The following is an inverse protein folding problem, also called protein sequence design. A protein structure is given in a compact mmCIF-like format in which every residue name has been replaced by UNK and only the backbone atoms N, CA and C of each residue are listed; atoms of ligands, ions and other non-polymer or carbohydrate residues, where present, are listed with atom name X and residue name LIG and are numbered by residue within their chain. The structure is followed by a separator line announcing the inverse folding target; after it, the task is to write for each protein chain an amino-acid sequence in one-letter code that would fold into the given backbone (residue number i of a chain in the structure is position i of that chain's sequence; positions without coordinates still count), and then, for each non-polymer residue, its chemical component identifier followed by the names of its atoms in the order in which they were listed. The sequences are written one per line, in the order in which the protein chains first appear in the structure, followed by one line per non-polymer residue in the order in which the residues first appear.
data_IF_382982891104
#
_entry.id   IF_382982891104
#
_cell.length_a   1.000
_cell.length_b   1.000
_cell.length_c   1.000
_cell.angle_alpha   90.00
_cell.angle_beta   90.00
_cell.angle_gamma   90.00
#
_symmetry.space_group_name_H-M   'P 1'
#
loop_
_entity.id
_entity.type
_entity.pdbx_description
1 polymer ?
#
# COMPACT_ATOMS: atom_id res chain seq x y z
N UNK A 1 -20.64 2.84 11.05
CA UNK A 1 -19.69 3.00 12.54
C UNK A 1 -18.55 2.64 11.50
N UNK A 2 -17.84 3.76 11.35
CA UNK A 2 -16.70 2.92 11.05
C UNK A 2 -15.85 2.13 12.15
N UNK A 3 -14.98 0.76 12.26
CA UNK A 3 -14.40 0.55 12.79
C UNK A 3 -12.89 0.54 12.18
N UNK A 4 -12.91 1.54 13.35
CA UNK A 4 -10.76 1.90 13.15
C UNK A 4 -10.16 0.66 13.23
N UNK A 5 -10.53 -0.57 13.51
CA UNK A 5 -10.27 -1.73 14.06
C UNK A 5 -10.92 -2.63 12.94
N UNK A 6 -10.38 -3.54 12.19
CA UNK A 6 -10.94 -4.52 11.45
C UNK A 6 -11.88 -5.55 12.49
N UNK A 7 -12.98 -5.73 13.25
CA UNK A 7 -13.32 -6.66 13.90
C UNK A 7 -12.48 -8.07 13.96
N UNK A 8 -12.27 -8.44 14.93
CA UNK A 8 -11.45 -9.64 15.15
C UNK A 8 -11.98 -10.87 14.58
N UNK A 9 -11.48 -11.17 13.33
CA UNK A 9 -12.20 -12.39 12.46
C UNK A 9 -12.57 -11.74 10.58
N UNK A 10 -12.68 -10.17 10.80
CA UNK A 10 -12.71 -10.14 9.29
C UNK A 10 -11.19 -9.80 8.76
N UNK A 11 -11.30 -10.41 8.08
CA UNK A 11 -10.07 -10.26 6.97
C UNK A 11 -10.01 -9.23 5.92
N UNK A 12 -9.13 -8.92 6.28
CA UNK A 12 -9.10 -7.39 4.85
C UNK A 12 -9.40 -7.84 3.58
N UNK A 13 -10.38 -7.43 3.24
CA UNK A 13 -11.12 -7.87 1.57
C UNK A 13 -10.37 -7.46 0.49
N UNK A 14 -9.94 -6.16 0.12
CA UNK A 14 -9.60 -5.39 -0.66
C UNK A 14 -7.88 -4.14 -0.61
N UNK A 15 -6.80 -4.67 -1.07
CA UNK A 15 -5.48 -4.18 -0.73
C UNK A 15 -5.05 -3.51 -2.10
N UNK A 16 -5.00 -2.26 -2.06
CA UNK A 16 -4.38 -0.80 -2.61
C UNK A 16 -2.94 -0.84 -2.81
N UNK A 17 -2.18 -1.19 -4.15
CA UNK A 17 -0.97 -1.28 -4.23
C UNK A 17 0.00 -0.40 -5.29
N UNK A 18 0.64 0.68 -4.79
CA UNK A 18 0.78 1.69 -5.23
C UNK A 18 2.51 1.40 -5.57
N UNK A 19 3.32 1.41 -6.66
CA UNK A 19 5.11 1.00 -6.79
C UNK A 19 4.93 -0.02 -7.41
N UNK A 20 5.19 -0.49 -8.30
CA UNK A 20 5.19 -1.99 -8.77
C UNK A 20 6.36 -1.61 -9.56
N UNK A 21 7.53 -1.59 -9.39
CA UNK A 21 9.00 -1.92 -9.32
C UNK A 21 9.63 -3.02 -8.98
N UNK A 22 10.91 -3.15 -8.70
CA UNK A 22 11.33 -4.38 -8.45
C UNK A 22 10.61 -4.64 -7.09
N UNK A 23 11.04 -4.40 -6.34
CA UNK A 23 10.65 -4.56 -4.87
C UNK A 23 9.11 -5.15 -4.78
N UNK A 24 8.46 -3.99 -5.32
CA UNK A 24 6.76 -3.73 -5.12
C UNK A 24 5.99 -4.24 -5.86
N UNK A 25 6.56 -4.59 -7.56
CA UNK A 25 5.92 -5.52 -8.09
C UNK A 25 5.97 -6.98 -7.95
N UNK A 26 7.41 -7.69 -6.62
CA UNK A 26 7.17 -8.74 -6.35
C UNK A 26 6.46 -8.47 -4.94
N UNK A 27 6.11 -7.92 -4.48
CA UNK A 27 5.12 -8.05 -3.20
C UNK A 27 3.82 -8.15 -3.67
N UNK A 28 3.02 -7.20 -4.84
CA UNK A 28 2.56 -6.99 -5.19
C UNK A 28 1.60 -8.47 -6.04
N UNK A 29 2.77 -9.08 -6.87
CA UNK A 29 2.52 -10.64 -7.04
C UNK A 29 2.51 -11.52 -5.91
N UNK A 30 3.09 -11.45 -4.79
CA UNK A 30 3.00 -12.26 -3.78
C UNK A 30 1.06 -11.85 -3.46
N UNK A 31 0.85 -11.14 -3.65
CA UNK A 31 -0.43 -10.79 -2.88
C UNK A 31 -1.55 -11.35 -3.60
N UNK A 32 -1.39 -11.15 -5.02
CA UNK A 32 -1.97 -12.29 -6.04
C UNK A 32 -2.10 -13.70 -6.00
N UNK A 33 -0.79 -14.20 -5.46
CA UNK A 33 -0.88 -15.95 -5.53
C UNK A 33 -1.33 -15.92 -4.22
N UNK A 34 -1.56 -15.18 -3.14
CA UNK A 34 -2.54 -15.40 -1.86
C UNK A 34 -3.96 -15.03 -2.00
N UNK A 35 -4.10 -14.82 -3.23
CA UNK A 35 -5.72 -14.65 -3.61
C UNK A 35 -6.34 -13.36 -3.06
N UNK A 36 -5.14 -12.64 -2.73
CA UNK A 36 -6.28 -10.90 -2.03
C UNK A 36 -6.54 -10.19 -3.34
N UNK A 37 -7.56 -9.53 -3.02
CA UNK A 37 -8.13 -8.95 -4.12
C UNK A 37 -7.05 -7.64 -4.04
N UNK A 38 -6.81 -7.91 -5.03
CA UNK A 38 -5.52 -6.40 -5.60
C UNK A 38 -6.07 -5.44 -6.47
N UNK A 39 -5.95 -4.15 -6.34
CA UNK A 39 -6.30 -2.79 -7.09
C UNK A 39 -4.58 -2.73 -7.29
N UNK A 40 -3.92 -2.33 -8.50
CA UNK A 40 -2.65 -1.48 -8.76
C UNK A 40 -2.81 0.03 -9.59
N UNK A 41 -1.56 0.50 -9.38
CA UNK A 41 -0.89 1.58 -9.83
C UNK A 41 0.36 2.11 -9.54
N UNK A 42 0.55 2.50 -11.32
CA UNK A 42 1.88 3.02 -10.86
C UNK A 42 2.19 4.25 -12.18
N UNK A 43 3.13 4.84 -12.00
CA UNK A 43 2.94 6.29 -13.13
C UNK A 43 3.09 5.46 -14.62
N UNK A 44 3.66 4.56 -14.68
CA UNK A 44 3.57 3.80 -16.02
C UNK A 44 2.55 2.31 -15.67
N UNK A 45 1.58 3.07 -16.56
CA UNK A 45 0.16 1.61 -16.85
C UNK A 45 0.96 -0.31 -17.40
N UNK A 46 2.27 -0.04 -18.18
CA UNK A 46 2.54 -0.83 -18.44
C UNK A 46 3.37 -1.47 -17.68
N UNK A 47 4.31 -1.52 -16.50
CA UNK A 47 4.27 -2.30 -15.58
C UNK A 47 3.20 -3.32 -14.87
N UNK A 48 2.18 -2.51 -14.60
CA UNK A 48 0.85 -2.80 -14.38
C UNK A 48 0.24 -3.89 -15.44
N UNK A 49 -0.01 -3.99 -16.10
CA UNK A 49 -0.27 -4.97 -17.11
C UNK A 49 -0.73 -6.69 -16.79
N UNK A 50 1.07 -7.53 -16.17
CA UNK A 50 0.89 -8.48 -15.83
C UNK A 50 -0.09 -8.60 -14.93
N UNK A 51 0.09 -7.96 -13.50
CA UNK A 51 -1.33 -7.75 -12.71
C UNK A 51 -2.44 -7.55 -12.86
N UNK A 52 -2.64 -7.04 -14.01
CA UNK A 52 -4.57 -6.81 -14.57
C UNK A 52 -5.07 -7.98 -15.15
N UNK A 53 -3.68 -8.67 -15.97
CA UNK A 53 -3.86 -9.51 -16.89
C UNK A 53 -3.98 -11.34 -15.62
N UNK A 54 -3.51 -10.94 -14.50
CA UNK A 54 -3.44 -11.82 -13.50
C UNK A 54 -4.34 -11.45 -12.58
N UNK A 55 -5.72 -10.68 -12.95
CA UNK A 55 -6.96 -10.46 -12.24
C UNK A 55 -7.04 -9.20 -11.29
N UNK A 56 -5.74 -8.53 -11.28
CA UNK A 56 -5.86 -7.24 -10.55
C UNK A 56 -6.44 -6.14 -11.43
N UNK A 57 -7.04 -5.05 -10.23
CA UNK A 57 -8.11 -4.12 -10.62
C UNK A 57 -6.91 -3.10 -11.23
N UNK A 58 -7.16 -2.12 -12.07
CA UNK A 58 -6.34 -0.88 -12.30
C UNK A 58 -6.85 0.71 -11.20
N UNK A 59 -5.84 1.18 -10.70
CA UNK A 59 -6.97 2.25 -10.05
C UNK A 59 -6.44 3.58 -10.55
N UNK A 60 -7.14 4.35 -11.58
CA UNK A 60 -6.90 5.85 -12.17
C UNK A 60 -6.59 6.56 -11.42
N UNK A 61 -6.76 6.84 -9.83
CA UNK A 61 -6.07 7.34 -8.83
C UNK A 61 -5.68 7.32 -7.81
N UNK A 62 -4.30 7.53 -7.18
CA UNK A 62 -4.69 7.09 -5.77
C UNK A 62 -5.66 7.21 -4.64
N UNK A 63 -6.58 8.37 -5.20
CA UNK A 63 -7.90 8.82 -4.27
C UNK A 63 -9.37 7.49 -4.49
N UNK A 64 -9.04 7.23 -5.95
CA UNK A 64 -9.63 6.17 -6.29
C UNK A 64 -9.58 4.65 -5.50
N UNK A 65 -8.21 4.28 -5.35
CA UNK A 65 -8.04 3.05 -4.54
C UNK A 65 -7.93 3.43 -3.28
N UNK A 66 -7.44 4.26 -2.33
CA UNK A 66 -8.10 4.92 -0.94
C UNK A 66 -9.61 4.51 -0.51
N UNK A 67 -10.60 4.97 -1.60
CA UNK A 67 -11.60 4.86 -1.49
C UNK A 67 -12.46 3.79 -1.45
N UNK A 68 -12.02 2.78 -2.10
CA UNK A 68 -12.19 1.56 -2.09
C UNK A 68 -11.45 0.07 -1.84
N UNK A 69 -10.42 0.53 -1.04
CA UNK A 69 -9.53 -0.39 -0.79
C UNK A 69 -9.77 -0.28 0.76
N UNK A 70 -9.44 -1.13 1.83
CA UNK A 70 -8.87 -1.50 2.81
C UNK A 70 -7.93 -1.07 3.47
N UNK A 71 -6.67 -1.35 2.51
CA UNK A 71 -5.40 -1.36 3.00
C UNK A 71 -4.93 -0.84 1.51
N UNK A 72 -4.07 0.21 1.86
CA UNK A 72 -2.93 0.99 0.64
C UNK A 72 -2.01 1.19 0.94
N UNK A 73 -1.20 -0.15 0.37
CA UNK A 73 0.58 0.07 0.60
C UNK A 73 1.00 0.56 -0.92
N UNK A 74 2.06 1.11 -0.17
CA UNK A 74 3.16 2.01 -0.99
C UNK A 74 4.19 1.60 -1.01
N UNK A 75 5.04 2.02 -2.22
CA UNK A 75 6.17 0.96 -2.16
C UNK A 75 7.18 1.82 -3.20
N UNK A 76 7.78 3.03 -2.95
CA UNK A 76 8.18 4.14 -4.15
C UNK A 76 9.36 4.08 -3.82
N UNK A 77 9.89 4.99 -5.07
CA UNK A 77 11.70 5.05 -4.76
C UNK A 77 12.61 6.13 -3.92
N UNK A 78 11.24 7.04 -3.38
CA UNK A 78 11.92 8.17 -2.94
C UNK A 78 11.03 8.69 -2.03
N UNK A 79 11.30 9.75 -1.12
CA UNK A 79 10.34 10.42 -0.21
C UNK A 79 9.60 11.23 -0.64
N UNK A 80 10.12 11.78 -1.58
CA UNK A 80 9.36 12.84 -2.60
C UNK A 80 8.04 11.85 -3.63
N UNK A 81 8.28 11.27 -3.72
CA UNK A 81 7.53 10.03 -4.53
C UNK A 81 6.24 9.88 -3.47
N UNK A 82 6.44 9.52 -2.04
CA UNK A 82 5.38 9.11 -1.64
C UNK A 82 4.58 10.32 -1.07
N UNK A 83 5.52 11.33 -0.88
CA UNK A 83 4.62 12.56 -0.47
C UNK A 83 3.79 13.07 -1.71
N UNK A 84 4.52 12.99 -2.59
CA UNK A 84 3.48 13.46 -4.50
C UNK A 84 2.23 12.17 -4.18
N UNK A 85 2.49 11.08 -4.08
CA UNK A 85 1.64 10.08 -4.25
C UNK A 85 0.07 10.44 -3.05
N UNK A 86 0.60 10.90 -1.60
CA UNK A 86 -0.68 10.99 -0.75
C UNK A 86 -0.61 11.96 -0.73
N UNK A 87 0.09 13.25 -1.15
CA UNK A 87 -0.71 14.54 -0.48
C UNK A 87 -1.23 15.74 -1.91
N UNK A 88 -1.15 14.73 -3.35
CA UNK A 88 -2.08 15.19 -4.70
C UNK A 88 -3.20 15.41 -4.38
N UNK A 89 -4.06 16.71 -4.78
CA UNK A 89 -5.27 16.14 -4.97
C UNK A 89 -6.23 15.17 -4.87
N UNK A 90 -5.52 14.45 -6.12
CA UNK A 90 -6.02 12.84 -5.97
C UNK A 90 -5.75 11.81 -5.26
N UNK A 91 -4.59 12.34 -4.43
CA UNK A 91 -4.22 11.72 -3.58
C UNK A 91 -4.69 11.04 -2.81
N UNK A 92 -3.86 9.86 -1.85
CA UNK A 92 -4.25 8.89 -0.66
C UNK A 92 -5.30 9.89 -0.17
N UNK A 93 -4.67 10.65 0.60
CA UNK A 93 -5.53 11.43 1.71
C UNK A 93 -6.43 11.92 1.33
N UNK A 94 -6.91 11.96 0.16
CA UNK A 94 -7.99 12.86 -0.40
C UNK A 94 -9.37 11.48 -0.58
N UNK A 95 -8.71 10.42 -0.64
CA UNK A 95 -9.60 9.07 -0.44
C UNK A 95 -9.74 8.46 1.24
N UNK A 96 -8.70 8.60 1.80
CA UNK A 96 -8.84 8.24 3.11
C UNK A 96 -10.09 8.23 3.99
N UNK A 97 -10.65 7.42 4.97
CA UNK A 97 -11.44 7.19 6.14
C UNK A 97 -10.94 7.04 7.11
N UNK A 98 -11.84 6.34 7.63
CA UNK A 98 -12.16 5.90 8.91
C UNK A 98 -12.05 4.16 8.35
N UNK A 99 -11.36 3.45 9.55
CA UNK A 99 -11.24 2.23 9.66
C UNK A 99 -10.02 1.59 8.23
N UNK A 100 -9.78 2.66 7.61
CA UNK A 100 -8.99 2.06 6.61
C UNK A 100 -6.95 2.50 6.81
N UNK A 101 -6.19 1.37 6.42
CA UNK A 101 -4.88 1.31 6.93
C UNK A 101 -4.03 2.03 5.76
N UNK A 102 -2.84 2.63 6.12
CA UNK A 102 -2.33 3.29 5.05
C UNK A 102 -0.54 2.25 5.36
N UNK A 103 0.21 1.38 4.58
CA UNK A 103 0.89 0.92 5.13
C UNK A 103 2.21 1.40 4.01
N UNK A 104 3.07 2.15 4.79
CA UNK A 104 4.69 2.46 4.25
C UNK A 104 5.47 1.38 4.33
N UNK A 105 6.09 0.82 2.82
CA UNK A 105 6.98 0.00 2.72
C UNK A 105 8.11 0.21 2.01
N UNK A 106 7.87 1.44 1.56
CA UNK A 106 9.28 2.12 0.69
C UNK A 106 10.46 2.19 2.57
N UNK A 107 11.59 1.96 1.58
CA UNK A 107 12.70 2.26 2.36
C UNK A 107 12.99 4.20 2.26
N UNK A 108 12.69 4.80 2.90
CA UNK A 108 12.50 6.23 2.75
C UNK A 108 13.14 7.04 4.13
N UNK A 109 12.63 8.43 4.13
CA UNK A 109 13.11 9.21 5.35
C UNK A 109 12.42 8.82 6.37
N UNK A 110 13.02 8.34 7.50
CA UNK A 110 11.67 8.09 8.91
C UNK A 110 10.35 9.60 9.74
N UNK A 111 11.18 10.73 9.04
CA UNK A 111 10.83 12.12 9.85
C UNK A 111 9.41 12.16 8.28
N UNK A 112 9.99 11.55 6.82
CA UNK A 112 8.97 12.08 6.23
C UNK A 112 7.96 11.19 6.66
N UNK A 113 8.00 9.56 7.05
CA UNK A 113 7.01 8.38 7.21
C UNK A 113 6.07 9.33 8.30
N UNK A 114 6.70 9.72 9.15
CA UNK A 114 6.12 10.18 10.43
C UNK A 114 4.79 11.42 10.25
N UNK A 115 5.48 12.35 9.82
CA UNK A 115 4.45 13.81 9.11
C UNK A 115 3.53 13.60 8.04
N UNK A 116 3.86 12.31 7.25
CA UNK A 116 2.89 11.75 7.00
C UNK A 116 1.44 10.66 7.55
N UNK A 117 2.14 9.93 8.71
CA UNK A 117 1.28 9.21 9.37
C UNK A 117 0.48 9.96 9.74
N UNK A 118 1.04 11.60 10.59
CA UNK A 118 0.41 12.45 10.70
C UNK A 118 -0.70 12.66 10.68
N UNK A 119 -0.91 13.14 9.17
CA UNK A 119 -1.74 13.68 8.06
C UNK A 119 -2.79 12.20 8.17
N UNK A 120 -2.62 11.00 7.62
CA UNK A 120 -3.62 10.09 7.87
C UNK A 120 -4.32 9.83 8.90
N UNK A 121 -3.61 9.76 10.20
CA UNK A 121 -4.24 9.92 11.51
C UNK A 121 -5.44 11.19 11.33
N UNK A 122 -5.13 12.02 10.42
CA UNK A 122 -6.20 13.39 10.50
C UNK A 122 -7.96 12.93 9.79
N UNK A 123 -7.21 11.84 9.17
CA UNK A 123 -8.30 11.01 8.28
C UNK A 123 -9.19 9.83 8.95
N UNK A 124 -8.85 10.14 10.32
CA UNK A 124 -9.38 8.56 10.90
C UNK A 124 -8.63 7.29 10.21
N UNK A 125 -7.74 7.42 9.80
CA UNK A 125 -7.09 5.99 9.15
C UNK A 125 -5.60 5.37 10.08
N UNK A 126 -5.27 4.40 10.02
CA UNK A 126 -4.25 4.03 10.85
C UNK A 126 -2.71 3.90 10.26
N UNK A 127 -1.87 4.78 9.96
CA UNK A 127 -0.39 4.33 9.26
C UNK A 127 0.10 2.76 9.79
N UNK A 128 1.01 2.36 9.47
CA UNK A 128 1.96 1.86 9.42
C UNK A 128 3.06 1.56 8.60
N UNK A 129 4.08 2.12 9.69
CA UNK A 129 5.64 1.58 8.61
C UNK A 129 6.10 0.19 8.69
N UNK A 130 5.70 -0.46 7.83
CA UNK A 130 6.85 -1.74 7.56
C UNK A 130 7.59 -1.56 6.03
N UNK A 131 8.90 -1.45 6.29
CA UNK A 131 10.07 -1.01 5.43
C UNK A 131 10.39 -2.27 4.79
N UNK A 132 10.64 -3.01 3.61
CA UNK A 132 10.60 -3.98 3.60
C UNK A 132 12.59 -4.59 3.48
N UNK A 133 12.62 -5.70 4.19
CA UNK A 133 13.73 -5.78 4.46
C UNK A 133 14.09 -7.47 3.68
N UNK A 134 15.17 -8.22 3.50
CA UNK A 134 15.83 -9.09 2.44
C UNK A 134 15.44 -8.83 1.04
N UNK A 135 15.66 -7.48 0.59
CA UNK A 135 16.08 -7.37 -0.58
C UNK A 135 14.79 -7.89 -1.43
N UNK A 136 14.94 -7.70 -2.85
CA UNK A 136 14.16 -8.45 -4.56
C UNK A 136 13.82 -9.69 -3.99
N UNK A 137 14.72 -10.37 -3.57
CA UNK A 137 14.55 -12.47 -3.29
C UNK A 137 13.76 -12.42 -2.25
N UNK A 138 13.64 -11.96 -0.85
CA UNK A 138 12.59 -12.31 -0.26
C UNK A 138 11.25 -11.71 -0.53
N UNK A 139 10.86 -10.60 -1.21
CA UNK A 139 9.68 -10.20 -1.80
C UNK A 139 9.19 -10.81 -2.49
N UNK A 140 9.80 -11.61 -2.85
CA UNK A 140 9.37 -12.90 -4.19
C UNK A 140 8.53 -14.21 -3.20
N UNK A 141 8.94 -13.94 -2.07
CA UNK A 141 8.61 -15.41 -1.37
C UNK A 141 7.61 -14.91 -0.22
N UNK A 142 6.58 -15.10 1.10
CA UNK A 142 5.87 -15.06 1.71
C UNK A 142 6.38 -14.72 3.15
N UNK A 143 7.89 -14.82 2.67
CA UNK A 143 8.21 -14.18 4.37
C UNK A 143 8.54 -12.82 4.41
N UNK A 144 8.35 -12.13 3.01
CA UNK A 144 7.94 -10.51 3.39
C UNK A 144 6.93 -9.97 4.09
N UNK A 145 5.82 -11.17 3.91
CA UNK A 145 4.71 -10.49 4.25
C UNK A 145 4.35 -10.60 5.62
N UNK A 146 5.20 -11.52 7.02
CA UNK A 146 5.30 -12.19 7.79
C UNK A 146 5.49 -10.76 8.79
N UNK A 147 4.71 -10.57 9.73
CA UNK A 147 5.29 -9.48 10.36
C UNK A 147 6.35 -9.38 11.38
N UNK A 148 7.45 -8.15 10.83
CA UNK A 148 8.97 -8.07 11.53
C UNK A 148 8.79 -8.38 13.31
N UNK A 149 9.35 -9.74 13.93
CA UNK A 149 9.39 -9.81 15.00
C UNK A 149 10.25 -8.50 15.37
N UNK A 150 10.22 -7.99 16.52
CA UNK A 150 11.26 -7.22 17.09
C UNK A 150 12.27 -8.02 17.52
N UNK A 151 13.35 -7.29 16.71
CA UNK A 151 14.87 -7.46 16.83
C UNK A 151 15.22 -7.20 18.70
#
# INVERSE_FOLDING_TARGET
MPQRILPRGQAIQSVGFIGLGNVGGKLAGSLLRNKCQLMVRDLDKTVAQPFIDASASWADSPKIMAEKCDIIITCLPSPAASAAVMEADDGILAGLSDGKIWAEMSTTDAAEVTRLGALVKERGADPVDCPVSGGCHRAATEDSLKPNRPC
#
